data_IF_124605478821
#
_entry.id   IF_124605478821
#
_cell.length_a   1.000
_cell.length_b   1.000
_cell.length_c   1.000
_cell.angle_alpha   90.00
_cell.angle_beta   90.00
_cell.angle_gamma   90.00
#
_symmetry.space_group_name_H-M   'P 1'
#
loop_
_entity.id
_entity.type
_entity.pdbx_description
1 polymer ?
#
# COMPACT_ATOMS: atom_id res chain seq x y z
N UNK A 1 -6.09 7.48 -21.99
CA UNK A 1 -5.60 6.41 -20.13
C UNK A 1 -5.54 7.29 -19.73
N UNK A 2 -6.41 6.82 -17.83
CA UNK A 2 -6.52 7.77 -17.41
C UNK A 2 -5.35 7.63 -16.01
N UNK A 3 -4.55 8.41 -15.35
CA UNK A 3 -3.35 7.96 -14.37
C UNK A 3 -3.87 8.48 -13.12
N UNK A 4 -4.81 7.84 -12.61
CA UNK A 4 -5.00 7.55 -10.94
C UNK A 4 -4.07 8.07 -10.30
N UNK A 5 -3.24 7.61 -10.09
CA UNK A 5 -1.71 7.85 -9.36
C UNK A 5 -0.76 6.70 -9.41
N UNK A 6 0.30 7.54 -8.41
CA UNK A 6 1.68 6.23 -8.56
C UNK A 6 2.11 5.99 -7.29
N UNK A 7 2.37 5.29 -7.04
CA UNK A 7 3.30 4.52 -5.83
C UNK A 7 4.70 4.57 -6.09
N UNK A 8 5.97 5.14 -6.10
CA UNK A 8 6.90 4.93 -6.90
C UNK A 8 6.51 4.79 -8.58
N UNK A 9 7.33 3.54 -8.86
CA UNK A 9 7.48 3.13 -10.50
C UNK A 9 5.97 2.27 -10.33
N UNK A 10 5.02 2.30 -10.03
CA UNK A 10 3.64 1.33 -9.67
C UNK A 10 2.70 2.28 -9.95
N UNK A 11 2.34 2.77 -11.60
CA UNK A 11 1.75 2.94 -11.69
C UNK A 11 0.03 2.66 -11.83
N UNK A 12 -0.58 3.65 -11.08
CA UNK A 12 -2.68 3.58 -11.18
C UNK A 12 -2.80 3.94 -12.30
N UNK A 13 -3.76 3.32 -13.60
CA UNK A 13 -3.84 3.62 -14.51
C UNK A 13 -5.57 2.95 -14.74
N UNK A 14 -6.79 3.44 -15.53
CA UNK A 14 -7.34 2.82 -15.74
C UNK A 14 -7.65 3.46 -17.14
N UNK A 15 -7.39 2.52 -18.20
CA UNK A 15 -8.20 2.63 -19.69
C UNK A 15 -9.46 1.76 -20.56
N UNK A 16 -9.84 1.77 -21.72
CA UNK A 16 -10.65 0.84 -22.03
C UNK A 16 -10.17 -0.80 -22.45
N UNK A 17 -8.69 -0.23 -22.50
CA UNK A 17 -7.86 -1.76 -22.51
C UNK A 17 -7.66 -2.41 -20.93
N UNK A 18 -6.86 -1.47 -20.35
CA UNK A 18 -6.42 -1.67 -18.55
C UNK A 18 -6.93 -1.44 -17.79
N UNK A 19 -7.18 -2.02 -17.12
CA UNK A 19 -7.54 -1.64 -15.40
C UNK A 19 -6.77 -2.33 -14.41
N UNK A 20 -5.70 -1.21 -14.07
CA UNK A 20 -5.00 -1.25 -12.76
C UNK A 20 -5.08 -0.35 -11.69
N UNK A 21 -6.04 -0.08 -11.14
CA UNK A 21 -6.39 0.77 -10.05
C UNK A 21 -6.16 -0.38 -8.11
N UNK A 22 -6.27 0.35 -7.25
CA UNK A 22 -6.82 0.23 -5.87
C UNK A 22 -8.18 0.40 -5.68
N UNK A 23 -8.67 -0.47 -4.70
CA UNK A 23 -9.32 -0.54 -3.68
C UNK A 23 -9.37 -0.34 -2.31
N UNK A 24 -10.21 -0.08 -1.80
CA UNK A 24 -10.52 -0.44 -0.14
C UNK A 24 -9.79 0.11 0.56
N UNK A 25 -9.38 1.95 0.14
CA UNK A 25 -7.66 2.23 0.48
C UNK A 25 -8.20 2.52 1.99
N UNK A 26 -7.39 2.03 3.11
CA UNK A 26 -7.38 2.58 4.06
C UNK A 26 -6.33 3.38 4.59
N UNK A 27 -6.07 4.59 5.55
CA UNK A 27 -4.57 4.91 6.03
C UNK A 27 -4.83 5.18 7.99
N UNK A 28 -4.43 4.40 8.22
CA UNK A 28 -4.31 4.28 9.53
C UNK A 28 -3.22 5.37 10.12
N UNK A 29 -3.34 6.33 11.09
CA UNK A 29 -2.18 7.29 11.97
C UNK A 29 -2.73 7.51 13.22
N UNK A 30 -1.45 6.88 14.24
CA UNK A 30 -1.72 7.29 15.70
C UNK A 30 -1.04 8.11 16.46
N UNK A 31 -1.13 8.44 17.81
CA UNK A 31 -0.46 9.18 18.10
C UNK A 31 0.39 8.41 19.79
N UNK A 32 0.95 8.91 20.26
CA UNK A 32 1.86 7.76 21.09
C UNK A 32 1.82 9.04 22.37
N UNK A 33 1.47 7.89 23.45
CA UNK A 33 0.91 8.39 24.77
C UNK A 33 1.56 7.85 25.87
N UNK A 34 2.25 8.74 27.10
CA UNK A 34 2.19 8.14 28.09
C UNK A 34 1.25 8.12 29.30
N UNK A 35 1.26 7.29 30.21
CA UNK A 35 -0.30 7.16 31.31
C UNK A 35 0.57 7.34 32.82
N UNK A 36 0.43 8.20 33.28
CA UNK A 36 1.18 8.26 34.79
C UNK A 36 -0.38 8.29 35.51
N UNK A 37 0.02 7.11 36.52
CA UNK A 37 -0.55 7.31 37.63
C UNK A 37 -0.48 8.14 38.54
N UNK A 38 -1.40 8.38 39.64
CA UNK A 38 -1.46 9.48 40.18
C UNK A 38 -2.67 8.92 41.21
N UNK A 39 -1.72 9.07 42.65
CA UNK A 39 -2.32 8.14 43.42
C UNK A 39 -4.17 9.52 44.18
N UNK A 40 -5.00 8.40 43.84
CA UNK A 40 -6.31 9.44 44.25
C UNK A 40 -6.68 10.70 43.10
N UNK A 41 -6.12 10.60 42.10
CA UNK A 41 -6.65 11.18 41.03
C UNK A 41 -6.90 10.39 39.38
N UNK A 42 -7.42 11.36 38.69
CA UNK A 42 -7.36 10.88 37.46
C UNK A 42 -5.93 10.53 36.94
N UNK A 43 -5.93 9.58 35.75
CA UNK A 43 -4.52 9.35 35.06
C UNK A 43 -4.05 10.37 34.30
N UNK A 44 -3.09 10.77 34.31
CA UNK A 44 -2.67 12.09 33.29
C UNK A 44 -2.01 11.62 32.18
N UNK A 45 -2.07 12.04 30.88
CA UNK A 45 -1.94 11.77 29.63
C UNK A 45 -0.80 12.56 29.04
N UNK A 46 0.19 12.11 28.71
CA UNK A 46 1.30 13.02 28.38
C UNK A 46 1.95 12.78 27.00
N UNK A 47 2.12 13.40 25.73
CA UNK A 47 2.28 13.00 24.49
C UNK A 47 3.67 12.74 24.35
N UNK A 48 3.83 12.05 23.77
CA UNK A 48 5.68 10.87 23.97
C UNK A 48 5.52 11.10 22.09
N UNK A 49 5.31 11.54 21.45
CA UNK A 49 5.16 11.16 19.97
C UNK A 49 4.21 10.72 18.67
N UNK A 50 4.55 10.31 18.07
CA UNK A 50 3.84 9.71 16.99
C UNK A 50 4.27 8.66 16.19
N UNK A 51 3.63 7.29 16.08
CA UNK A 51 3.78 5.78 15.65
C UNK A 51 4.02 6.36 14.05
N UNK A 52 4.24 5.25 13.56
CA UNK A 52 4.60 5.39 12.13
C UNK A 52 3.07 4.94 11.28
N UNK A 53 2.75 6.13 10.27
CA UNK A 53 1.24 5.79 9.94
C UNK A 53 1.45 4.77 8.96
N UNK A 54 0.41 3.98 8.70
CA UNK A 54 0.10 2.82 7.41
C UNK A 54 -0.99 2.89 7.21
N UNK A 55 -0.75 2.25 5.92
CA UNK A 55 -1.85 2.63 4.59
C UNK A 55 -2.07 0.83 4.11
N UNK A 56 -3.49 0.99 4.06
CA UNK A 56 -3.36 -0.68 3.02
C UNK A 56 -4.31 -0.60 2.02
N UNK A 57 -4.25 -1.49 0.95
CA UNK A 57 -5.31 -1.59 0.13
C UNK A 57 -5.00 -2.47 -0.74
N UNK A 58 -5.91 -3.01 -2.03
CA UNK A 58 -6.33 -3.91 -2.83
C UNK A 58 -5.78 -3.44 -4.24
N UNK A 59 -5.58 -4.69 -4.92
CA UNK A 59 -5.65 -4.64 -6.45
C UNK A 59 -5.66 -6.16 -6.91
N UNK A 60 -6.66 -5.77 -8.52
CA UNK A 60 -6.78 -7.02 -8.83
C UNK A 60 -6.10 -7.18 -10.36
N UNK A 61 -4.95 -7.62 -10.70
CA UNK A 61 -4.50 -7.90 -11.35
C UNK A 61 -5.54 -9.14 -12.74
N UNK A 62 -5.72 -8.75 -13.59
CA UNK A 62 -6.24 -9.67 -14.57
C UNK A 62 -5.86 -9.70 -15.87
N UNK A 63 -5.71 -10.45 -16.84
CA UNK A 63 -4.88 -11.01 -17.96
C UNK A 63 -6.20 -10.34 -19.00
N UNK A 64 -7.48 -10.71 -18.66
CA UNK A 64 -8.67 -10.29 -19.04
C UNK A 64 -8.78 -8.62 -19.20
N UNK A 65 -8.25 -8.35 -18.33
CA UNK A 65 -8.27 -6.58 -17.89
C UNK A 65 -6.54 -5.93 -18.61
N UNK A 66 -6.40 -6.72 -19.56
CA UNK A 66 -5.02 -5.93 -20.00
C UNK A 66 -4.08 -6.41 -19.24
N UNK A 67 -3.95 -6.97 -17.77
CA UNK A 67 -2.52 -6.75 -16.97
C UNK A 67 -1.97 -7.92 -16.98
N UNK A 68 -0.56 -8.45 -17.29
CA UNK A 68 -0.02 -9.50 -17.06
C UNK A 68 0.31 -9.41 -15.30
N UNK A 69 -0.80 -10.94 -14.69
CA UNK A 69 -0.69 -10.55 -13.48
C UNK A 69 0.74 -10.82 -12.78
N UNK A 70 1.44 -11.91 -13.13
CA UNK A 70 3.26 -12.38 -13.08
C UNK A 70 3.44 -11.32 -12.88
N UNK A 71 3.83 -10.58 -13.86
CA UNK A 71 4.51 -9.27 -14.17
C UNK A 71 4.25 -8.51 -13.16
N UNK A 72 3.40 -8.06 -12.59
CA UNK A 72 3.06 -7.03 -12.13
C UNK A 72 3.80 -7.77 -10.54
N UNK A 73 3.42 -8.94 -9.81
CA UNK A 73 3.44 -9.13 -8.51
C UNK A 73 4.68 -9.32 -8.43
N UNK A 74 5.78 -9.47 -9.56
CA UNK A 74 7.18 -9.40 -9.27
C UNK A 74 7.58 -8.06 -8.96
N UNK A 75 6.96 -7.16 -9.90
CA UNK A 75 7.66 -5.91 -9.29
C UNK A 75 7.52 -5.19 -8.07
N UNK A 76 6.08 -5.54 -7.68
CA UNK A 76 6.05 -5.60 -6.68
C UNK A 76 6.62 -6.68 -5.11
N UNK A 77 7.22 -7.55 -5.57
CA UNK A 77 8.33 -8.23 -4.94
C UNK A 77 9.78 -8.20 -4.92
N UNK A 78 10.12 -7.38 -6.25
CA UNK A 78 11.34 -6.66 -6.22
C UNK A 78 11.24 -5.21 -5.11
N UNK A 79 10.22 -4.32 -5.36
CA UNK A 79 10.00 -3.36 -4.81
C UNK A 79 10.08 -3.62 -2.68
N UNK A 80 9.35 -4.41 -2.85
CA UNK A 80 9.73 -5.01 -1.27
C UNK A 80 10.62 -5.37 -0.94
N UNK A 81 11.57 -6.25 -1.77
CA UNK A 81 12.62 -7.13 -1.27
C UNK A 81 14.05 -6.20 -1.21
N UNK A 82 14.04 -4.55 -1.86
CA UNK A 82 14.62 -3.98 -1.97
C UNK A 82 14.54 -2.82 -1.00
N UNK A 83 13.47 -3.06 -0.23
CA UNK A 83 12.94 -1.97 0.65
C UNK A 83 13.14 -0.81 -0.07
N UNK A 84 12.31 -0.10 -1.53
CA UNK A 84 12.64 0.58 -1.82
C UNK A 84 11.23 1.80 -1.41
N UNK A 85 12.11 3.08 -0.99
CA UNK A 85 11.15 3.86 -0.45
C UNK A 85 10.66 4.61 -1.44
N UNK A 86 9.68 4.91 -1.64
CA UNK A 86 8.64 5.55 -2.30
C UNK A 86 7.50 6.47 -2.05
N UNK A 87 7.28 7.32 -2.95
CA UNK A 87 6.00 8.64 -2.81
C UNK A 87 4.76 7.81 -3.49
N UNK A 88 3.96 8.38 -2.23
CA UNK A 88 2.46 7.63 -2.42
C UNK A 88 1.67 8.73 -3.38
N UNK A 89 0.93 8.91 -4.50
CA UNK A 89 0.34 10.38 -5.29
C UNK A 89 -0.83 9.83 -5.72
N UNK A 90 -1.84 10.13 -5.49
CA UNK A 90 -3.41 10.19 -5.81
C UNK A 90 -3.53 11.50 -6.33
N UNK A 91 -4.22 11.35 -7.90
CA UNK A 91 -4.43 12.18 -8.93
C UNK A 91 -3.40 13.55 -8.32
N UNK A 92 -3.23 14.90 -8.18
CA UNK A 92 -2.37 15.41 -7.50
C UNK A 92 -2.15 15.73 -6.37
N UNK A 93 -2.39 14.41 -5.64
CA UNK A 93 -2.51 14.81 -4.15
C UNK A 93 -1.03 13.88 -3.78
N UNK A 94 -0.27 14.20 -3.22
CA UNK A 94 0.80 13.33 -2.24
C UNK A 94 0.18 12.92 -0.93
N UNK A 95 0.04 11.69 -0.74
CA UNK A 95 -0.52 10.94 0.66
C UNK A 95 0.86 10.72 1.68
N UNK A 96 0.77 11.05 2.89
CA UNK A 96 1.34 10.30 3.74
C UNK A 96 2.28 12.05 3.76
N UNK A 97 3.36 12.11 5.11
CA UNK A 97 4.27 13.04 5.33
C UNK A 97 5.48 13.21 4.35
N UNK A 98 5.85 12.08 4.24
CA UNK A 98 7.11 12.20 3.67
C UNK A 98 7.32 10.52 2.15
N UNK A 99 7.58 9.37 2.74
CA UNK A 99 7.90 8.03 1.76
C UNK A 99 7.39 7.31 2.01
N UNK A 100 7.01 6.29 1.86
CA UNK A 100 6.04 4.85 1.76
C UNK A 100 7.30 3.79 1.63
N UNK A 101 7.46 2.81 2.66
CA UNK A 101 7.77 1.56 2.42
C UNK A 101 7.05 0.03 2.31
N UNK A 102 6.72 -0.29 1.25
CA UNK A 102 6.31 -2.29 1.48
C UNK A 102 6.48 -2.69 2.52
N UNK A 103 5.38 -3.01 3.46
CA UNK A 103 5.86 -3.60 4.48
C UNK A 103 5.40 -5.47 4.40
N UNK A 104 4.56 -5.76 3.31
CA UNK A 104 3.91 -6.57 3.74
C UNK A 104 2.74 -6.43 2.39
N UNK A 105 3.18 -7.67 1.21
CA UNK A 105 2.14 -7.98 0.16
C UNK A 105 1.60 -9.17 0.51
N UNK A 106 0.63 -9.72 0.54
CA UNK A 106 -0.55 -10.78 0.78
C UNK A 106 -1.27 -11.16 -0.95
N UNK A 107 -0.83 -11.97 -1.65
CA UNK A 107 -1.05 -12.59 -2.88
C UNK A 107 -2.43 -13.37 -2.98
N UNK A 108 -3.50 -13.29 -3.59
CA UNK A 108 -4.48 -13.94 -3.62
C UNK A 108 -4.13 -14.86 -5.28
N UNK A 109 -3.98 -16.07 -5.22
CA UNK A 109 -3.68 -16.17 -6.83
C UNK A 109 -5.02 -17.23 -7.04
N UNK A 110 -5.77 -16.48 -8.15
CA UNK A 110 -7.22 -16.62 -7.83
C UNK A 110 -7.32 -17.82 -9.02
N UNK A 111 -6.68 -17.85 -10.42
CA UNK A 111 -6.86 -18.56 -11.55
C UNK A 111 -5.88 -18.55 -12.41
N UNK A 112 -5.83 -20.34 -12.79
CA UNK A 112 -5.01 -20.20 -13.81
C UNK A 112 -5.36 -20.79 -14.89
N UNK A 113 -4.90 -20.62 -16.15
CA UNK A 113 -4.93 -21.24 -16.92
C UNK A 113 -4.31 -22.99 -17.32
N UNK A 114 -4.51 -23.80 -18.42
CA UNK A 114 -4.30 -24.84 -19.13
C UNK A 114 -2.79 -25.19 -18.93
N UNK A 115 -2.43 -24.07 -19.13
CA UNK A 115 -0.43 -24.39 -19.37
C UNK A 115 0.18 -23.68 -17.82
N UNK A 116 -0.78 -23.55 -17.32
CA UNK A 116 0.06 -23.06 -15.72
C UNK A 116 0.38 -20.98 -15.90
N UNK A 117 -0.29 -20.37 -16.72
CA UNK A 117 -0.41 -19.41 -16.63
C UNK A 117 -1.40 -18.61 -15.39
N UNK A 118 -1.06 -17.71 -14.52
CA UNK A 118 -2.05 -16.87 -13.85
C UNK A 118 -2.83 -16.08 -14.70
N UNK A 119 -4.12 -16.27 -14.79
CA UNK A 119 -4.98 -15.13 -15.30
C UNK A 119 -5.16 -14.13 -14.51
N UNK A 120 -5.61 -14.58 -13.32
CA UNK A 120 -6.55 -13.43 -12.01
C UNK A 120 -5.26 -13.71 -10.67
N UNK A 121 -5.42 -12.49 -10.47
CA UNK A 121 -4.65 -12.47 -8.95
C UNK A 121 -5.05 -11.28 -8.44
N UNK A 122 -5.40 -11.11 -6.89
CA UNK A 122 -5.77 -10.74 -6.13
C UNK A 122 -4.56 -9.76 -4.90
N UNK A 123 -4.21 -8.70 -5.05
CA UNK A 123 -3.12 -8.38 -3.99
C UNK A 123 -3.52 -7.21 -3.02
N UNK A 124 -3.03 -7.70 -2.37
CA UNK A 124 -3.47 -6.79 -0.69
C UNK A 124 -1.74 -6.42 -0.52
N UNK A 125 -1.79 -5.39 -0.37
CA UNK A 125 -0.58 -4.13 -0.36
C UNK A 125 -0.68 -3.32 1.00
N UNK A 126 0.30 -3.51 2.03
CA UNK A 126 0.27 -2.90 3.09
C UNK A 126 1.68 -2.08 3.22
N UNK A 127 1.94 -0.61 3.48
CA UNK A 127 2.76 0.19 3.48
C UNK A 127 2.58 0.73 4.58
N UNK A 128 4.10 1.12 4.64
CA UNK A 128 4.37 1.86 5.83
C UNK A 128 5.55 3.13 5.83
N UNK A 129 5.06 4.30 6.72
CA UNK A 129 5.69 5.30 6.76
C UNK A 129 7.14 5.25 6.75
N UNK A 130 7.63 5.66 6.10
CA UNK A 130 9.31 6.17 5.77
C UNK A 130 9.10 7.53 6.87
N UNK A 131 10.27 7.39 8.33
CA UNK A 131 10.32 8.13 8.91
C UNK A 131 11.88 8.80 8.18
N UNK A 132 11.80 10.25 7.57
CA UNK A 132 12.96 10.17 7.35
C UNK A 132 13.57 10.67 8.97
N UNK A 133 15.55 10.48 8.88
CA UNK A 133 16.40 10.80 9.52
C UNK A 133 16.38 12.41 9.75
#
# INVERSE_FOLDING_TARGET
MAVVGTLGDIVFSVSKKTVKTFEGMKWDSSAKYATHDRHLKDTLLEFTGRNADSISFKMNFSAFLGVNPIKEINKLLEAERKGKIMRLVIGNKPYGKYKWVIEKTSKDLERFDNKGNLLIAKVSISLKEYAGR
#
